data_IF_814946599540
#
_entry.id   IF_814946599540
#
_cell.length_a   1.000
_cell.length_b   1.000
_cell.length_c   1.000
_cell.angle_alpha   90.00
_cell.angle_beta   90.00
_cell.angle_gamma   90.00
#
_symmetry.space_group_name_H-M   'P 1'
#
loop_
_entity.id
_entity.type
_entity.pdbx_description
1 polymer ?
#
# COMPACT_ATOMS: atom_id res chain seq x y z
N UNK A 1 12.32 8.33 8.35
CA UNK A 1 12.62 6.87 7.78
C UNK A 1 13.51 7.11 6.13
N UNK A 2 14.01 5.77 5.93
CA UNK A 2 14.81 5.35 4.55
C UNK A 2 14.44 5.04 3.71
N UNK A 3 14.86 4.84 2.54
CA UNK A 3 14.35 3.76 1.38
C UNK A 3 15.35 3.05 1.70
N UNK A 4 15.00 1.47 1.41
CA UNK A 4 16.38 0.40 1.11
C UNK A 4 16.22 0.23 -0.49
N UNK A 5 17.35 0.28 -0.78
CA UNK A 5 17.67 0.21 -2.43
C UNK A 5 19.13 -0.81 -2.25
N UNK A 6 18.79 -1.86 -2.64
CA UNK A 6 20.23 -2.51 -2.78
C UNK A 6 20.72 -3.19 -1.71
N UNK A 7 20.08 -3.59 -0.16
CA UNK A 7 20.48 -3.73 0.94
C UNK A 7 20.76 -2.67 1.67
N UNK A 8 21.24 -1.28 1.18
CA UNK A 8 21.41 -0.45 2.42
C UNK A 8 19.96 0.93 2.33
N UNK A 9 19.75 0.80 3.23
CA UNK A 9 19.10 2.17 3.77
C UNK A 9 19.71 3.47 2.94
N UNK A 10 18.73 3.94 2.41
CA UNK A 10 19.45 5.77 2.09
C UNK A 10 18.45 6.79 1.30
N UNK A 11 19.00 7.56 1.77
CA UNK A 11 17.92 9.24 1.34
C UNK A 11 17.01 9.36 0.10
N UNK A 12 16.41 10.20 -0.61
CA UNK A 12 16.43 10.37 -1.69
C UNK A 12 17.26 11.22 -2.57
N UNK A 13 17.86 10.76 -3.47
CA UNK A 13 19.14 11.65 -4.70
C UNK A 13 18.54 12.87 -4.50
N UNK A 14 16.98 13.34 -4.45
CA UNK A 14 16.90 14.69 -4.51
C UNK A 14 16.75 15.29 -3.15
N UNK A 15 16.79 14.47 -2.25
CA UNK A 15 16.67 15.37 -1.13
C UNK A 15 15.49 15.38 -0.28
N UNK A 16 14.64 15.59 -1.38
CA UNK A 16 13.34 15.99 -0.74
C UNK A 16 12.38 14.69 -0.21
N UNK A 17 11.41 15.00 0.73
CA UNK A 17 10.81 14.51 1.57
C UNK A 17 9.09 14.48 1.44
N UNK A 18 8.71 13.60 1.61
CA UNK A 18 7.10 13.79 1.70
C UNK A 18 6.51 13.42 3.10
N UNK A 19 5.35 14.21 3.38
CA UNK A 19 4.99 14.06 4.77
C UNK A 19 3.60 13.00 4.32
N UNK A 20 3.94 11.90 5.16
CA UNK A 20 2.62 11.00 5.94
C UNK A 20 2.09 11.52 6.95
N UNK A 21 0.63 11.48 6.75
CA UNK A 21 -0.31 11.63 7.63
C UNK A 21 -1.07 10.23 7.63
N UNK A 22 -1.02 9.59 9.02
CA UNK A 22 -1.89 8.17 8.82
C UNK A 22 -2.34 8.96 10.48
N UNK A 23 -3.28 8.70 11.36
CA UNK A 23 -4.29 8.43 12.35
C UNK A 23 -3.90 8.41 13.60
N UNK A 24 -2.67 7.62 13.43
CA UNK A 24 -2.06 7.07 14.20
C UNK A 24 -0.73 7.92 14.61
N UNK A 25 -0.15 7.83 13.67
CA UNK A 25 1.20 8.35 13.31
C UNK A 25 1.81 9.41 12.31
N UNK A 26 2.19 10.86 12.64
CA UNK A 26 2.56 11.30 11.65
C UNK A 26 3.79 11.56 11.41
N UNK A 27 4.56 11.34 9.86
CA UNK A 27 6.17 11.64 9.71
C UNK A 27 6.02 12.24 8.72
N UNK A 28 7.42 11.97 7.97
CA UNK A 28 8.34 11.88 6.54
C UNK A 28 8.83 10.88 6.58
N UNK A 29 8.71 10.80 5.09
CA UNK A 29 9.69 9.81 4.26
C UNK A 29 10.46 10.14 3.43
N UNK A 30 11.28 10.05 2.51
CA UNK A 30 12.12 9.95 0.83
C UNK A 30 11.30 9.72 0.36
N UNK A 31 11.32 11.20 -0.94
CA UNK A 31 10.45 11.13 -1.97
C UNK A 31 10.97 10.22 -3.21
N UNK A 32 11.23 9.00 -3.28
CA UNK A 32 11.59 8.26 -4.23
C UNK A 32 11.43 8.73 -5.80
N UNK A 33 12.56 9.18 -6.53
CA UNK A 33 11.97 9.93 -7.89
C UNK A 33 12.45 8.92 -8.73
N UNK A 34 12.55 8.88 -10.03
CA UNK A 34 13.17 8.70 -11.26
C UNK A 34 14.47 8.20 -10.77
N UNK A 35 15.69 9.16 -10.52
CA UNK A 35 17.38 8.99 -10.56
C UNK A 35 17.11 7.63 -9.03
N UNK A 36 16.25 7.82 -7.90
CA UNK A 36 16.35 6.41 -7.03
C UNK A 36 15.81 5.06 -7.59
N UNK A 37 15.18 4.93 -8.31
CA UNK A 37 14.52 3.94 -9.56
C UNK A 37 15.66 3.65 -10.29
N UNK A 38 16.66 4.47 -10.63
CA UNK A 38 17.28 3.78 -11.97
C UNK A 38 18.80 3.45 -10.94
N UNK A 39 19.09 3.45 -9.68
CA UNK A 39 19.39 3.02 -8.45
C UNK A 39 18.86 1.68 -8.52
N UNK A 40 17.94 1.50 -8.29
CA UNK A 40 17.61 0.50 -7.72
C UNK A 40 17.38 -0.28 -8.76
N UNK A 41 17.53 -0.56 -9.78
CA UNK A 41 17.71 -0.88 -11.13
C UNK A 41 18.89 -1.31 -11.16
N UNK A 42 19.86 -0.64 -11.40
CA UNK A 42 21.10 -1.15 -11.14
C UNK A 42 21.83 -2.13 -10.21
N UNK A 43 21.28 -1.67 -8.64
CA UNK A 43 21.40 -2.81 -7.43
C UNK A 43 20.77 -4.03 -8.24
N UNK A 44 19.50 -3.97 -8.42
CA UNK A 44 18.57 -5.37 -9.34
C UNK A 44 19.93 -6.34 -9.95
N UNK A 45 20.19 -5.48 -11.18
CA UNK A 45 21.01 -6.24 -11.62
C UNK A 45 22.32 -6.41 -11.83
N UNK A 46 22.98 -5.66 -10.52
CA UNK A 46 24.27 -6.39 -10.29
C UNK A 46 24.34 -7.51 -9.00
N UNK A 47 22.70 -7.94 -8.48
CA UNK A 47 22.36 -8.91 -7.57
C UNK A 47 21.98 -10.09 -8.56
N UNK A 48 21.59 -10.18 -10.07
CA UNK A 48 21.07 -11.26 -10.96
C UNK A 48 22.33 -10.94 -11.60
N UNK A 49 23.70 -11.53 -11.61
CA UNK A 49 24.61 -12.36 -12.82
C UNK A 49 23.76 -13.53 -13.57
N UNK A 50 23.30 -13.29 -14.72
CA UNK A 50 22.65 -14.23 -15.91
C UNK A 50 21.49 -13.97 -15.94
N UNK A 51 20.70 -12.79 -15.69
CA UNK A 51 19.55 -12.69 -15.30
C UNK A 51 19.06 -12.70 -17.20
N UNK A 52 19.68 -13.09 -17.98
CA UNK A 52 19.19 -13.35 -19.49
C UNK A 52 18.51 -14.83 -19.67
N UNK A 53 19.34 -15.88 -18.73
CA UNK A 53 18.78 -17.24 -18.63
C UNK A 53 17.53 -17.15 -17.74
N UNK A 54 17.10 -16.43 -17.04
CA UNK A 54 15.49 -16.61 -16.19
C UNK A 54 14.63 -16.41 -17.41
N UNK A 55 13.67 -17.69 -17.33
CA UNK A 55 12.53 -17.46 -18.14
C UNK A 55 11.40 -16.97 -17.76
N UNK A 56 11.15 -15.86 -16.55
CA UNK A 56 10.47 -14.65 -16.42
C UNK A 56 10.06 -14.34 -15.29
N UNK A 57 10.22 -12.77 -15.21
CA UNK A 57 9.96 -11.60 -14.06
C UNK A 57 8.69 -11.25 -13.70
N UNK A 58 9.01 -11.59 -12.04
CA UNK A 58 7.99 -10.39 -11.83
C UNK A 58 8.55 -9.47 -10.97
N UNK A 59 7.56 -8.85 -11.11
CA UNK A 59 7.81 -7.19 -10.70
C UNK A 59 6.42 -6.16 -10.57
N UNK A 60 6.55 -5.62 -9.00
CA UNK A 60 5.67 -5.04 -8.60
C UNK A 60 5.74 -3.18 -8.43
N UNK A 61 5.29 -2.18 -9.23
CA UNK A 61 5.53 -0.98 -9.51
C UNK A 61 4.21 -0.53 -9.84
N UNK A 62 4.06 0.96 -10.45
CA UNK A 62 3.38 1.94 -11.03
C UNK A 62 3.26 1.36 -12.14
N UNK A 63 2.38 1.54 -12.94
CA UNK A 63 1.89 1.03 -14.41
C UNK A 63 3.01 2.08 -15.21
N UNK A 64 3.06 3.04 -15.21
CA UNK A 64 4.42 4.00 -15.57
C UNK A 64 5.99 2.66 -15.83
N UNK A 65 6.15 2.48 -14.64
CA UNK A 65 7.42 2.13 -14.46
C UNK A 65 7.71 0.42 -14.67
N UNK A 66 6.21 0.05 -14.76
CA UNK A 66 6.35 -1.50 -15.06
C UNK A 66 6.26 -1.66 -17.17
N UNK A 67 5.62 -0.60 -17.47
CA UNK A 67 5.79 -0.62 -19.06
C UNK A 67 7.03 0.00 -19.51
N UNK A 68 7.53 1.08 -18.38
CA UNK A 68 9.19 0.94 -19.16
C UNK A 68 10.06 -0.11 -18.97
N UNK A 69 10.07 -0.90 -17.67
CA UNK A 69 10.53 -2.39 -18.18
C UNK A 69 9.67 -3.31 -18.75
N UNK A 70 8.83 -3.40 -19.00
CA UNK A 70 8.01 -4.52 -19.72
C UNK A 70 9.02 -4.33 -21.49
N UNK A 71 9.06 -2.56 -21.58
CA UNK A 71 9.95 -2.69 -23.15
C UNK A 71 11.39 -2.78 -22.89
N UNK A 72 12.29 -2.83 -22.09
CA UNK A 72 13.40 -3.08 -21.84
C UNK A 72 13.83 -4.69 -22.02
N UNK A 73 12.81 -5.25 -21.32
CA UNK A 73 12.85 -7.00 -21.27
C UNK A 73 12.56 -7.80 -22.11
N UNK A 74 12.40 -6.93 -23.18
CA UNK A 74 12.08 -7.71 -24.95
C UNK A 74 12.53 -9.34 -25.33
N UNK A 75 11.12 -10.21 -24.99
CA UNK A 75 11.34 -11.30 -25.04
C UNK A 75 11.03 -12.51 -23.58
N UNK A 76 11.02 -11.53 -22.51
CA UNK A 76 10.92 -12.32 -21.49
C UNK A 76 8.99 -12.37 -21.37
N UNK A 77 8.95 -13.40 -20.17
CA UNK A 77 7.32 -13.49 -19.78
C UNK A 77 7.48 -12.15 -18.52
N UNK A 78 6.67 -11.63 -18.89
CA UNK A 78 6.56 -10.40 -17.69
C UNK A 78 4.93 -10.24 -16.90
N UNK A 79 5.10 -10.63 -15.23
CA UNK A 79 3.50 -10.31 -14.94
C UNK A 79 3.88 -8.90 -14.21
N UNK A 80 3.19 -8.33 -14.22
CA UNK A 80 3.26 -6.87 -13.89
C UNK A 80 2.38 -7.07 -12.47
N UNK A 81 2.46 -6.44 -11.52
CA UNK A 81 1.64 -6.20 -10.33
C UNK A 81 0.84 -4.66 -10.24
N UNK A 82 0.72 -3.91 -11.28
CA UNK A 82 0.31 -2.39 -11.12
C UNK A 82 -0.62 -2.58 -10.23
N UNK A 83 -0.68 -1.34 -8.99
CA UNK A 83 -1.89 -1.16 -8.27
C UNK A 83 -3.06 -1.21 -8.46
N UNK A 84 -3.91 -1.18 -7.99
CA UNK A 84 -5.05 -1.26 -8.49
C UNK A 84 -5.94 -0.42 -8.04
N UNK A 85 -7.26 -0.01 -8.27
CA UNK A 85 -8.63 1.31 -7.65
C UNK A 85 -9.79 0.29 -7.27
N UNK A 86 -9.28 -0.49 -6.24
CA UNK A 86 -10.25 -1.28 -5.77
C UNK A 86 -11.39 -0.93 -5.17
N UNK A 87 -12.67 -1.28 -5.37
CA UNK A 87 -14.00 -0.89 -4.81
C UNK A 87 -14.33 -1.52 -3.33
N UNK A 88 -14.84 -1.13 -2.54
CA UNK A 88 -16.02 -1.78 -1.85
C UNK A 88 -17.53 -1.26 -1.66
N UNK A 89 -17.92 -2.31 -2.13
CA UNK A 89 -19.30 -1.96 -1.83
C UNK A 89 -20.34 -2.09 -0.97
N UNK A 90 -21.03 -0.91 -0.25
CA UNK A 90 -21.56 -1.38 1.03
C UNK A 90 -23.25 -1.08 0.89
N UNK A 91 -23.51 -2.50 1.15
CA UNK A 91 -25.14 -2.56 0.95
C UNK A 91 -25.79 -2.20 2.08
N UNK A 92 -27.16 -2.54 2.22
CA UNK A 92 -28.10 -1.62 2.77
C UNK A 92 -28.58 -2.54 4.45
N UNK A 93 -27.82 -3.77 4.48
CA UNK A 93 -27.85 -5.05 5.46
C UNK A 93 -26.75 -4.75 6.38
N UNK A 94 -26.15 -3.55 6.85
CA UNK A 94 -25.08 -3.67 7.56
C UNK A 94 -25.19 -2.51 8.45
N UNK A 95 -24.20 -3.01 9.85
CA UNK A 95 -23.87 -2.38 11.00
C UNK A 95 -23.29 -1.28 10.38
N UNK A 96 -23.62 -0.02 10.14
CA UNK A 96 -22.71 1.15 9.69
C UNK A 96 -21.97 1.72 10.45
N UNK A 97 -21.80 1.36 11.81
CA UNK A 97 -20.67 1.55 12.69
C UNK A 97 -19.43 0.68 12.33
N UNK A 98 -19.60 -0.58 12.34
CA UNK A 98 -18.50 -1.44 12.02
C UNK A 98 -17.95 -1.45 10.58
N UNK A 99 -18.94 -1.04 9.47
CA UNK A 99 -18.55 -0.85 8.48
C UNK A 99 -17.35 0.45 8.56
N UNK A 100 -18.11 1.41 8.58
CA UNK A 100 -17.51 2.88 8.55
C UNK A 100 -15.93 2.61 9.50
N UNK A 101 -15.48 1.88 10.59
CA UNK A 101 -14.58 1.80 11.05
C UNK A 101 -13.55 0.76 10.23
N UNK A 102 -14.36 -0.12 9.60
CA UNK A 102 -13.48 -0.94 8.70
C UNK A 102 -12.92 -0.56 7.15
N UNK A 103 -14.00 0.65 6.75
CA UNK A 103 -13.66 1.21 5.45
C UNK A 103 -12.45 2.10 6.15
N UNK A 104 -12.40 2.55 7.06
CA UNK A 104 -11.87 3.61 7.54
C UNK A 104 -9.99 3.19 7.70
N UNK A 105 -9.87 1.84 8.14
CA UNK A 105 -9.18 1.34 8.56
C UNK A 105 -8.25 0.60 7.64
N UNK A 106 -8.89 0.14 6.83
CA UNK A 106 -8.61 -0.29 5.14
C UNK A 106 -8.44 0.33 4.56
N UNK A 107 -8.53 1.62 3.96
CA UNK A 107 -8.14 2.48 3.17
C UNK A 107 -6.81 3.29 4.01
N UNK A 108 -6.78 3.62 5.09
CA UNK A 108 -5.80 4.42 5.95
C UNK A 108 -4.96 3.51 6.04
N UNK A 109 -4.61 2.12 6.16
CA UNK A 109 -3.78 1.08 6.74
C UNK A 109 -2.36 1.57 6.04
N UNK A 110 -1.42 1.88 6.20
CA UNK A 110 -0.03 1.61 5.63
C UNK A 110 -0.20 3.55 5.31
N UNK A 111 -0.47 4.28 5.95
CA UNK A 111 -1.10 5.64 5.43
C UNK A 111 -1.55 5.61 3.52
N UNK A 112 -2.44 4.37 3.62
CA UNK A 112 -3.00 4.28 2.31
C UNK A 112 -2.53 3.91 0.93
N UNK A 113 -0.89 3.26 1.04
CA UNK A 113 0.02 2.94 0.42
C UNK A 113 -0.15 1.24 0.15
N UNK A 114 -1.41 1.31 -0.17
CA UNK A 114 -1.69 -0.30 -0.50
C UNK A 114 -2.14 -0.64 -1.82
N UNK A 115 -1.80 -1.45 -2.79
CA UNK A 115 -2.05 -1.50 -3.97
C UNK A 115 -3.82 -1.99 -3.82
N UNK A 116 -4.11 -2.96 -2.94
CA UNK A 116 -5.26 -3.52 -2.50
C UNK A 116 -6.45 -2.74 -1.79
N UNK A 117 -6.27 -1.49 -1.42
CA UNK A 117 -6.65 -0.50 -0.55
C UNK A 117 -8.16 -0.49 -1.15
N UNK A 118 -9.24 -0.47 -0.21
CA UNK A 118 -10.63 0.44 -1.02
C UNK A 118 -10.33 1.82 -1.48
N UNK A 119 -10.46 2.25 -2.59
CA UNK A 119 -9.79 3.51 -3.07
C UNK A 119 -11.01 3.89 -3.58
N UNK A 120 -11.90 3.17 -3.83
CA UNK A 120 -13.43 3.44 -4.07
C UNK A 120 -14.24 3.02 -3.37
N UNK A 121 -15.59 3.57 -2.58
CA UNK A 121 -16.76 3.35 -1.37
C UNK A 121 -18.01 3.39 -2.59
N UNK A 122 -18.73 2.13 -2.50
CA UNK A 122 -20.01 2.98 -3.55
C UNK A 122 -20.91 2.55 -2.55
N UNK A 123 -21.82 2.94 -1.98
CA UNK A 123 -22.86 2.72 -1.17
C UNK A 123 -24.35 2.81 -1.88
N UNK A 124 -25.09 2.18 -1.04
CA UNK A 124 -26.53 2.29 -1.51
C UNK A 124 -26.71 3.47 -1.28
N UNK A 125 -28.45 4.00 -2.57
CA UNK A 125 -28.74 4.97 -1.76
C UNK A 125 -29.37 5.62 -0.25
N UNK A 126 -29.90 4.42 -0.28
CA UNK A 126 -30.74 4.21 1.34
C UNK A 126 -30.20 5.05 2.37
N UNK A 127 -28.66 4.44 2.59
CA UNK A 127 -27.88 4.55 3.70
C UNK A 127 -26.62 5.55 3.49
N UNK A 128 -26.32 6.16 2.46
CA UNK A 128 -24.97 6.87 1.79
C UNK A 128 -25.01 8.24 3.10
N UNK A 129 -25.80 8.83 3.20
CA UNK A 129 -25.64 10.30 3.74
C UNK A 129 -25.29 9.75 5.31
N UNK A 130 -25.91 8.47 5.79
CA UNK A 130 -25.86 7.80 7.38
C UNK A 130 -24.57 7.06 7.37
N UNK A 131 -23.67 6.33 6.18
CA UNK A 131 -22.39 6.36 6.22
C UNK A 131 -21.33 7.44 5.95
N UNK A 132 -21.42 8.31 5.33
CA UNK A 132 -20.92 9.16 4.89
C UNK A 132 -20.69 10.35 6.23
N UNK A 133 -21.97 10.60 6.82
CA UNK A 133 -21.76 11.17 8.15
C UNK A 133 -20.67 10.24 9.29
N UNK A 134 -21.15 8.95 9.43
CA UNK A 134 -20.16 8.03 10.19
C UNK A 134 -19.02 8.75 9.77
N UNK A 135 -18.56 7.71 8.49
CA UNK A 135 -17.19 7.59 7.87
C UNK A 135 -16.57 9.57 8.52
N UNK A 136 -16.76 10.06 8.10
CA UNK A 136 -16.22 11.09 8.61
C UNK A 136 -16.42 12.06 10.16
N UNK A 137 -16.87 11.32 11.07
CA UNK A 137 -16.55 11.48 12.36
C UNK A 137 -15.36 11.76 12.67
N UNK A 138 -15.07 12.70 13.47
CA UNK A 138 -13.54 13.17 14.17
C UNK A 138 -13.41 12.11 15.14
N UNK A 139 -13.79 11.16 15.91
CA UNK A 139 -14.11 10.05 16.43
C UNK A 139 -13.46 8.71 15.84
N UNK A 140 -14.19 8.37 14.73
CA UNK A 140 -13.82 7.34 14.20
C UNK A 140 -12.26 7.26 13.78
N UNK A 141 -11.77 8.56 13.52
CA UNK A 141 -10.30 9.02 12.97
C UNK A 141 -9.68 8.40 14.07
N UNK A 142 -9.94 8.45 15.29
CA UNK A 142 -9.13 8.01 16.82
C UNK A 142 -9.41 6.69 16.78
N UNK A 143 -10.46 5.75 16.57
CA UNK A 143 -11.13 4.10 16.56
C UNK A 143 -10.53 3.91 15.91
N UNK A 144 -10.45 3.96 14.69
CA UNK A 144 -10.09 2.84 13.66
C UNK A 144 -8.67 2.73 13.52
N UNK A 145 -7.94 3.90 14.15
CA UNK A 145 -6.08 3.51 14.85
C UNK A 145 -6.12 2.36 15.47
N UNK A 146 -7.01 2.37 16.62
CA UNK A 146 -6.93 1.56 17.68
C UNK A 146 -7.21 0.17 17.26
N UNK A 147 -8.11 -0.44 15.92
CA UNK A 147 -8.77 -1.44 15.81
C UNK A 147 -7.85 -2.39 15.06
N UNK A 148 -6.64 -1.75 14.53
CA UNK A 148 -5.86 -2.42 13.57
C UNK A 148 -4.98 -2.84 14.73
N UNK A 149 -4.58 -1.87 15.31
CA UNK A 149 -3.30 -2.23 16.38
C UNK A 149 -4.45 -3.38 17.58
N UNK A 150 -5.28 -3.19 17.69
CA UNK A 150 -6.41 -4.23 19.26
C UNK A 150 -6.81 -5.72 17.86
N UNK A 151 -6.73 -5.68 17.21
CA UNK A 151 -6.94 -6.96 16.36
C UNK A 151 -6.24 -7.73 16.50
N UNK A 152 -5.14 -7.23 16.14
CA UNK A 152 -3.32 -7.98 16.23
C UNK A 152 -3.38 -8.51 18.03
N UNK A 153 -3.33 -7.59 19.21
CA UNK A 153 -3.07 -8.07 20.15
C UNK A 153 -4.44 -8.53 21.15
N UNK A 154 -5.83 -8.86 20.64
CA UNK A 154 -7.09 -9.57 21.01
C UNK A 154 -6.89 -11.28 21.07
N UNK A 155 -5.92 -11.28 19.68
CA UNK A 155 -6.05 -12.68 18.80
C UNK A 155 -4.45 -13.51 20.11
N UNK A 156 -4.02 -11.91 20.75
CA UNK A 156 -2.59 -12.96 21.67
C UNK A 156 -1.73 -12.74 20.44
N UNK A 157 -1.62 -12.44 19.41
CA UNK A 157 -0.64 -12.37 18.29
C UNK A 157 -0.09 -10.55 17.86
N UNK A 158 1.34 -10.65 18.08
CA UNK A 158 1.96 -9.29 17.86
C UNK A 158 2.36 -8.55 17.03
N UNK A 159 2.24 -9.77 15.95
CA UNK A 159 2.79 -9.38 14.12
C UNK A 159 2.45 -10.08 13.24
N UNK A 160 2.57 -9.77 11.94
CA UNK A 160 2.14 -10.00 10.46
C UNK A 160 2.91 -11.46 10.61
N UNK A 161 4.20 -11.90 11.33
CA UNK A 161 4.93 -12.97 11.19
C UNK A 161 4.00 -13.98 11.85
N UNK A 162 3.49 -13.73 12.59
CA UNK A 162 2.90 -15.51 13.14
C UNK A 162 1.55 -15.66 12.22
N UNK A 163 1.26 -15.20 11.05
CA UNK A 163 0.21 -15.64 10.14
C UNK A 163 0.55 -16.07 9.27
N UNK A 164 1.95 -16.13 8.82
CA UNK A 164 2.71 -16.61 7.64
C UNK A 164 3.07 -17.85 7.99
N UNK A 165 3.21 -18.75 8.97
CA UNK A 165 3.64 -19.99 9.26
C UNK A 165 2.15 -21.01 9.84
N UNK A 166 0.72 -20.72 9.15
CA UNK A 166 -0.29 -21.54 8.98
C UNK A 166 -0.70 -21.80 7.68
#
# INVERSE_FOLDING_TARGET
>A
MQMMIGDQFVESVTGKRVEIMYPATCGEVPSGGKADVDIAVQAAQAALPGRASIPSTFFTCGIETGRQVAAALTMKQLTPEPGGNDSMIICSDVDLVAVAIAACALRMYNCGRICTAPKQMIVLPDIHDAFVSRFTEKRLKKESVCLIQHAYKAEGKTGITEYMNE
#
